data_IF_962564967936
#
_entry.id   IF_962564967936
#
_cell.length_a   1.000
_cell.length_b   1.000
_cell.length_c   1.000
_cell.angle_alpha   90.00
_cell.angle_beta   90.00
_cell.angle_gamma   90.00
#
_symmetry.space_group_name_H-M   'P 1'
#
loop_
_entity.id
_entity.type
_entity.pdbx_description
1 polymer ?
#
# COMPACT_ATOMS: atom_id res chain seq x y z
N UNK A 1 -40.13 -0.98 1.95
CA UNK A 1 -40.99 -1.59 1.01
C UNK A 1 -39.95 -2.03 -0.72
N UNK A 2 -39.60 -3.15 -0.72
CA UNK A 2 -40.05 -4.48 -1.81
C UNK A 2 -40.90 -3.64 -2.98
N UNK A 3 -40.43 -4.03 -4.10
CA UNK A 3 -39.68 -5.32 -4.40
C UNK A 3 -38.30 -5.16 -5.88
N UNK A 4 -37.73 -5.95 -6.23
CA UNK A 4 -36.90 -6.47 -6.50
C UNK A 4 -37.17 -6.78 -8.04
N UNK A 5 -36.61 -6.37 -9.35
CA UNK A 5 -36.49 -7.30 -10.08
C UNK A 5 -35.14 -7.76 -10.60
N UNK A 6 -35.21 -8.82 -10.74
CA UNK A 6 -33.37 -9.89 -11.04
C UNK A 6 -33.59 -10.17 -12.47
N UNK A 7 -32.11 -10.09 -13.08
CA UNK A 7 -31.66 -11.04 -14.49
C UNK A 7 -30.51 -11.13 -14.01
N UNK A 8 -29.29 -11.61 -13.56
CA UNK A 8 -28.78 -12.64 -13.78
C UNK A 8 -29.11 -14.13 -13.56
N UNK A 9 -28.21 -14.97 -14.72
CA UNK A 9 -26.75 -15.01 -14.83
C UNK A 9 -26.89 -15.99 -16.19
N UNK A 10 -26.35 -15.89 -17.75
CA UNK A 10 -25.09 -16.18 -17.65
C UNK A 10 -24.51 -18.16 -17.73
N UNK A 11 -23.60 -17.83 -18.74
CA UNK A 11 -23.03 -19.55 -19.05
C UNK A 11 -23.49 -19.83 -20.23
N UNK A 12 -22.94 -20.70 -21.23
CA UNK A 12 -21.52 -20.39 -21.53
C UNK A 12 -21.58 -22.49 -21.44
N UNK A 13 -20.10 -22.36 -22.55
CA UNK A 13 -19.51 -23.75 -22.65
C UNK A 13 -19.99 -24.89 -23.69
N UNK A 14 -19.90 -24.80 -25.28
CA UNK A 14 -18.95 -26.09 -26.25
C UNK A 14 -19.69 -27.27 -25.97
N UNK A 15 -19.80 -27.51 -27.10
CA UNK A 15 -19.66 -28.98 -27.41
C UNK A 15 -19.32 -29.33 -29.19
N UNK A 16 -18.70 -30.19 -29.83
CA UNK A 16 -18.66 -30.48 -30.90
C UNK A 16 -19.68 -31.71 -31.11
N UNK A 17 -19.94 -32.07 -32.58
CA UNK A 17 -20.13 -33.22 -32.93
C UNK A 17 -20.17 -33.25 -34.66
N UNK A 18 -20.42 -34.84 -35.03
CA UNK A 18 -19.98 -34.41 -36.83
C UNK A 18 -21.42 -34.45 -37.61
N UNK A 19 -21.27 -34.67 -38.87
CA UNK A 19 -21.67 -35.27 -39.96
C UNK A 19 -22.46 -37.01 -39.92
N UNK A 20 -23.46 -37.27 -40.95
CA UNK A 20 -23.82 -36.53 -42.22
C UNK A 20 -24.93 -37.39 -42.81
N UNK A 21 -25.38 -37.22 -43.76
CA UNK A 21 -26.47 -38.02 -44.62
C UNK A 21 -28.19 -37.70 -44.14
N UNK A 22 -28.96 -37.86 -45.16
CA UNK A 22 -29.28 -37.99 -46.57
C UNK A 22 -30.78 -38.40 -47.10
N UNK A 23 -31.01 -38.24 -48.62
CA UNK A 23 -32.42 -38.71 -49.11
C UNK A 23 -33.62 -37.28 -49.53
N UNK A 24 -34.24 -37.22 -50.08
CA UNK A 24 -34.59 -37.76 -51.75
C UNK A 24 -35.71 -36.70 -52.00
N UNK A 25 -36.06 -36.96 -53.18
CA UNK A 25 -36.33 -37.70 -54.56
C UNK A 25 -37.11 -37.30 -55.81
N UNK A 26 -37.10 -38.01 -56.48
CA UNK A 26 -37.64 -38.40 -58.34
C UNK A 26 -39.00 -36.67 -58.43
N UNK A 27 -38.74 -36.61 -59.52
CA UNK A 27 -39.34 -37.32 -61.33
C UNK A 27 -40.93 -36.79 -61.15
N UNK A 28 -41.51 -36.55 -62.52
CA UNK A 28 -41.29 -37.76 -64.09
C UNK A 28 -41.55 -36.32 -65.33
N UNK A 29 -41.41 -36.57 -65.96
CA UNK A 29 -41.45 -36.22 -67.40
C UNK A 29 -43.19 -36.37 -68.36
N UNK A 30 -43.42 -35.89 -69.19
CA UNK A 30 -43.52 -36.52 -70.55
C UNK A 30 -43.56 -35.50 -71.58
N UNK A 31 -43.38 -35.85 -72.76
CA UNK A 31 -43.64 -35.69 -74.57
C UNK A 31 -44.65 -35.70 -75.20
N UNK A 32 -45.07 -35.32 -75.91
CA UNK A 32 -45.82 -35.93 -77.01
C UNK A 32 -46.20 -34.42 -78.30
N UNK A 33 -45.85 -35.10 -79.28
CA UNK A 33 -46.24 -34.34 -80.62
C UNK A 33 -46.57 -35.17 -81.74
N UNK A 34 -47.61 -35.36 -81.95
CA UNK A 34 -48.19 -36.07 -83.84
C UNK A 34 -48.72 -35.10 -84.31
N UNK A 35 -49.45 -35.62 -85.86
CA UNK A 35 -48.94 -36.26 -86.85
C UNK A 35 -49.40 -36.13 -88.56
N UNK A 36 -48.59 -35.50 -89.26
CA UNK A 36 -48.30 -35.77 -90.75
C UNK A 36 -49.53 -36.68 -91.21
N UNK A 37 -49.87 -36.12 -92.64
CA UNK A 37 -49.57 -36.88 -94.27
C UNK A 37 -50.99 -37.20 -94.96
N UNK A 38 -51.77 -37.92 -96.09
CA UNK A 38 -50.18 -38.14 -97.16
C UNK A 38 -51.53 -38.14 -98.37
N UNK A 39 -50.50 -37.85 -99.88
CA UNK A 39 -51.16 -38.73 -100.69
C UNK A 39 -52.47 -38.57 -102.25
N UNK A 40 -52.41 -38.95 -102.89
CA UNK A 40 -51.80 -39.28 -104.39
C UNK A 40 -52.79 -39.26 -105.31
N UNK A 41 -52.46 -40.48 -106.53
CA UNK A 41 -53.62 -40.43 -107.65
C UNK A 41 -52.99 -39.54 -108.68
N UNK A 42 -53.54 -39.79 -110.45
CA UNK A 42 -53.08 -41.15 -111.00
C UNK A 42 -52.27 -40.61 -112.40
N UNK A 43 -52.36 -41.80 -113.72
CA UNK A 43 -51.60 -41.42 -114.73
C UNK A 43 -52.81 -41.54 -115.77
N UNK A 44 -52.36 -40.93 -116.74
CA UNK A 44 -52.09 -41.60 -118.24
C UNK A 44 -53.68 -40.73 -119.21
N UNK A 45 -53.56 -40.05 -120.02
CA UNK A 45 -53.72 -40.31 -121.51
C UNK A 45 -53.14 -39.16 -122.75
N UNK A 46 -52.79 -39.40 -123.61
CA UNK A 46 -52.72 -38.78 -125.31
C UNK A 46 -51.39 -37.77 -125.00
N UNK A 47 -50.36 -37.90 -125.48
CA UNK A 47 -48.99 -37.38 -125.96
C UNK A 47 -49.68 -36.77 -127.61
N UNK A 48 -50.27 -35.70 -127.91
CA UNK A 48 -50.83 -35.15 -128.97
C UNK A 48 -51.02 -34.20 -129.24
N UNK A 49 -50.94 -32.91 -128.06
CA UNK A 49 -51.19 -31.60 -127.82
C UNK A 49 -50.52 -31.35 -126.55
N UNK A 50 -49.79 -30.15 -126.46
CA UNK A 50 -48.91 -29.31 -127.50
C UNK A 50 -48.63 -27.95 -126.53
N UNK A 51 -47.08 -27.91 -127.04
CA UNK A 51 -46.71 -26.54 -127.21
C UNK A 51 -46.32 -25.15 -125.81
N UNK A 52 -47.46 -26.23 -124.71
CA UNK A 52 -48.08 -24.62 -123.79
C UNK A 52 -47.41 -24.99 -122.49
N UNK A 53 -47.08 -26.37 -121.99
CA UNK A 53 -46.60 -26.38 -120.80
C UNK A 53 -44.89 -26.14 -119.97
N UNK A 54 -44.60 -26.08 -121.06
CA UNK A 54 -42.61 -25.78 -120.52
C UNK A 54 -42.74 -24.81 -120.18
N UNK A 55 -43.30 -24.10 -121.36
CA UNK A 55 -43.48 -22.13 -121.21
C UNK A 55 -44.21 -21.72 -119.92
N UNK A 56 -45.38 -22.18 -119.73
CA UNK A 56 -46.09 -21.88 -118.76
C UNK A 56 -45.51 -22.02 -116.76
N UNK A 57 -44.95 -23.16 -117.15
CA UNK A 57 -44.06 -23.53 -115.61
C UNK A 57 -42.81 -23.09 -115.45
N UNK A 58 -41.57 -22.57 -116.09
CA UNK A 58 -41.32 -21.38 -115.92
C UNK A 58 -41.69 -20.08 -115.99
N UNK A 59 -42.41 -20.10 -116.48
CA UNK A 59 -43.52 -18.30 -116.32
C UNK A 59 -43.88 -18.59 -114.84
N UNK A 60 -44.45 -19.46 -114.49
CA UNK A 60 -44.87 -19.76 -113.05
C UNK A 60 -44.12 -19.96 -111.96
N UNK A 61 -42.75 -20.60 -112.44
CA UNK A 61 -41.59 -20.43 -111.26
C UNK A 61 -41.06 -19.56 -111.19
N UNK A 62 -41.05 -18.72 -112.08
CA UNK A 62 -40.44 -17.50 -111.82
C UNK A 62 -41.42 -16.10 -111.40
N UNK A 63 -42.73 -16.27 -111.91
CA UNK A 63 -43.44 -15.20 -110.43
C UNK A 63 -43.42 -15.96 -109.08
N UNK A 64 -43.69 -17.28 -108.73
CA UNK A 64 -43.47 -17.49 -107.74
C UNK A 64 -42.51 -17.23 -106.99
N UNK A 65 -40.92 -17.43 -107.33
CA UNK A 65 -40.09 -17.24 -106.80
C UNK A 65 -39.84 -15.05 -106.51
N UNK A 66 -40.52 -14.68 -107.45
CA UNK A 66 -41.07 -13.35 -107.04
C UNK A 66 -42.04 -13.17 -105.82
N UNK A 67 -42.76 -13.72 -105.82
CA UNK A 67 -43.72 -13.86 -104.73
C UNK A 67 -43.42 -14.25 -103.13
N UNK A 68 -42.64 -15.10 -103.57
CA UNK A 68 -41.62 -15.89 -102.58
C UNK A 68 -40.71 -14.86 -101.91
N UNK A 69 -40.09 -14.53 -102.87
CA UNK A 69 -38.89 -12.86 -102.17
C UNK A 69 -39.87 -12.16 -101.93
N UNK A 70 -40.53 -11.66 -102.19
CA UNK A 70 -41.36 -10.51 -101.35
C UNK A 70 -42.38 -11.08 -100.33
N UNK A 71 -42.36 -12.41 -100.14
CA UNK A 71 -43.02 -12.63 -98.98
C UNK A 71 -42.03 -12.76 -97.98
N UNK A 72 -40.91 -13.39 -98.25
CA UNK A 72 -39.61 -13.29 -97.39
C UNK A 72 -38.83 -11.62 -96.98
N UNK A 73 -39.04 -10.78 -97.78
CA UNK A 73 -39.18 -9.35 -97.86
C UNK A 73 -40.23 -8.54 -96.97
N UNK A 74 -41.34 -9.08 -97.20
CA UNK A 74 -42.67 -8.46 -95.74
C UNK A 74 -42.37 -9.37 -94.79
N UNK A 75 -42.18 -10.93 -94.72
CA UNK A 75 -42.32 -11.44 -93.62
C UNK A 75 -40.92 -10.70 -92.60
N UNK A 76 -39.68 -10.63 -93.29
CA UNK A 76 -38.78 -9.82 -92.75
C UNK A 76 -38.99 -8.24 -92.17
N UNK A 77 -39.40 -7.77 -93.05
CA UNK A 77 -39.93 -6.31 -92.30
C UNK A 77 -41.05 -6.43 -91.68
N UNK A 78 -41.94 -7.45 -91.13
CA UNK A 78 -42.99 -7.42 -90.30
C UNK A 78 -42.12 -8.29 -89.58
N UNK A 79 -40.65 -9.28 -88.82
CA UNK A 79 -40.12 -9.56 -88.00
C UNK A 79 -39.42 -7.70 -87.30
N UNK A 80 -38.77 -7.35 -88.14
CA UNK A 80 -37.90 -5.78 -87.86
C UNK A 80 -38.93 -5.14 -87.22
N UNK A 81 -40.74 -4.48 -86.80
CA UNK A 81 -41.45 -3.88 -86.63
C UNK A 81 -41.92 -4.56 -85.28
N UNK A 82 -41.62 -5.96 -85.48
CA UNK A 82 -42.44 -6.37 -84.47
C UNK A 82 -41.06 -6.35 -83.18
N UNK A 83 -39.47 -6.50 -83.70
CA UNK A 83 -38.72 -6.13 -82.62
C UNK A 83 -38.50 -4.74 -82.24
N UNK A 84 -38.49 -3.68 -83.23
CA UNK A 84 -38.50 -2.37 -82.97
C UNK A 84 -39.19 -2.18 -81.84
N UNK A 85 -41.13 -2.48 -82.08
CA UNK A 85 -42.03 -2.13 -81.14
C UNK A 85 -41.87 -3.16 -79.92
N UNK A 86 -41.04 -4.35 -79.58
CA UNK A 86 -40.09 -4.83 -78.32
C UNK A 86 -39.78 -3.70 -77.47
N UNK A 87 -38.46 -3.71 -78.63
CA UNK A 87 -37.30 -2.28 -78.18
C UNK A 87 -37.86 -1.51 -77.34
N UNK A 88 -39.28 -0.76 -78.10
CA UNK A 88 -40.00 0.35 -77.39
C UNK A 88 -40.61 0.11 -76.32
N UNK A 89 -41.32 -0.97 -76.66
CA UNK A 89 -41.92 -1.15 -74.97
C UNK A 89 -41.49 -1.78 -73.43
N UNK A 90 -40.19 -2.78 -74.14
CA UNK A 90 -39.43 -2.93 -73.12
C UNK A 90 -38.74 -1.27 -72.72
N UNK A 91 -37.79 -0.25 -73.75
CA UNK A 91 -37.30 0.65 -72.90
C UNK A 91 -39.03 1.48 -72.10
N UNK A 92 -39.84 1.64 -72.34
CA UNK A 92 -41.01 2.04 -71.39
C UNK A 92 -40.90 1.46 -69.93
N UNK A 93 -41.15 -0.28 -70.18
CA UNK A 93 -40.64 -1.17 -68.61
C UNK A 93 -39.59 -0.57 -67.98
N UNK A 94 -38.62 -0.58 -68.88
CA UNK A 94 -37.02 0.38 -68.11
C UNK A 94 -37.68 1.59 -67.38
N UNK A 95 -38.21 2.44 -68.16
CA UNK A 95 -38.43 3.59 -67.71
C UNK A 95 -39.68 4.08 -66.44
N UNK A 96 -40.53 3.26 -66.33
CA UNK A 96 -41.11 2.67 -65.50
C UNK A 96 -40.49 2.45 -64.28
N UNK A 97 -40.42 1.46 -64.44
CA UNK A 97 -38.93 0.54 -63.40
C UNK A 97 -38.01 1.25 -63.04
N UNK A 98 -37.47 2.30 -63.55
CA UNK A 98 -36.76 3.60 -63.05
C UNK A 98 -37.16 4.64 -62.29
N UNK A 99 -38.73 5.21 -62.36
CA UNK A 99 -39.41 5.70 -61.74
C UNK A 99 -39.88 5.40 -60.71
N UNK A 100 -40.14 4.01 -60.65
CA UNK A 100 -40.91 3.28 -59.30
C UNK A 100 -39.72 3.04 -58.28
N UNK A 101 -38.04 2.67 -58.63
CA UNK A 101 -37.09 3.22 -57.87
C UNK A 101 -36.78 4.28 -57.30
N UNK A 102 -36.78 5.71 -58.03
CA UNK A 102 -36.54 6.51 -57.94
C UNK A 102 -37.84 6.88 -56.30
N UNK A 103 -39.10 6.70 -56.80
CA UNK A 103 -40.29 7.03 -55.78
C UNK A 103 -40.06 6.42 -54.68
N UNK A 104 -39.43 4.88 -54.97
CA UNK A 104 -38.68 3.98 -53.44
C UNK A 104 -37.96 4.72 -52.77
N UNK A 105 -36.78 5.27 -53.22
CA UNK A 105 -35.27 6.18 -53.06
C UNK A 105 -36.12 7.64 -52.13
N UNK A 106 -36.65 7.88 -53.05
CA UNK A 106 -37.84 9.23 -52.32
C UNK A 106 -38.07 9.56 -51.60
N UNK A 107 -39.20 8.38 -50.82
CA UNK A 107 -39.67 7.81 -50.01
C UNK A 107 -38.98 7.57 -48.80
N UNK A 108 -38.00 7.25 -48.65
CA UNK A 108 -36.44 6.21 -47.92
C UNK A 108 -35.88 7.56 -47.48
N UNK A 109 -35.52 8.84 -48.13
CA UNK A 109 -34.99 9.92 -48.16
C UNK A 109 -35.56 10.98 -47.08
N UNK A 110 -36.83 10.90 -47.32
CA UNK A 110 -37.74 11.60 -46.52
C UNK A 110 -37.97 11.26 -45.00
N UNK A 111 -38.65 9.77 -45.03
CA UNK A 111 -38.24 9.22 -43.57
C UNK A 111 -37.09 9.13 -42.80
N UNK A 112 -35.65 9.69 -43.77
CA UNK A 112 -34.40 9.05 -42.88
C UNK A 112 -34.45 10.76 -42.66
N UNK A 113 -35.03 12.04 -43.16
CA UNK A 113 -34.97 13.49 -42.77
C UNK A 113 -35.74 13.43 -41.74
N UNK A 114 -37.00 13.46 -41.85
CA UNK A 114 -38.03 13.40 -40.65
C UNK A 114 -37.66 12.72 -39.39
N UNK A 115 -37.01 11.43 -39.28
CA UNK A 115 -36.10 10.72 -38.38
C UNK A 115 -35.29 11.36 -37.52
N UNK A 116 -34.02 12.22 -38.52
CA UNK A 116 -32.82 13.22 -38.44
C UNK A 116 -33.27 14.35 -37.39
N UNK A 117 -34.38 14.66 -38.54
CA UNK A 117 -35.54 16.06 -37.53
C UNK A 117 -35.86 16.07 -36.01
N UNK A 118 -37.10 14.58 -36.24
CA UNK A 118 -37.16 14.36 -34.68
C UNK A 118 -36.06 14.41 -33.38
N UNK A 119 -35.22 13.76 -34.23
CA UNK A 119 -34.25 13.49 -33.14
C UNK A 119 -33.39 14.62 -32.52
N UNK A 120 -32.72 15.52 -33.85
CA UNK A 120 -32.41 16.86 -33.69
C UNK A 120 -33.52 17.71 -33.20
N UNK A 121 -34.79 17.44 -33.02
CA UNK A 121 -35.60 18.62 -31.96
C UNK A 121 -35.59 18.26 -30.98
N UNK A 122 -35.65 16.77 -30.17
CA UNK A 122 -35.76 15.95 -29.01
C UNK A 122 -34.17 16.47 -28.35
N UNK A 123 -33.10 16.19 -29.02
CA UNK A 123 -31.94 16.57 -28.15
C UNK A 123 -31.71 18.60 -27.84
N UNK A 124 -32.28 19.36 -28.80
CA UNK A 124 -32.34 20.58 -28.52
C UNK A 124 -33.58 20.72 -27.33
N UNK A 125 -34.56 20.02 -27.29
CA UNK A 125 -35.51 20.32 -25.97
C UNK A 125 -34.86 19.34 -24.59
N UNK A 126 -34.05 18.87 -24.89
CA UNK A 126 -33.33 18.74 -23.75
C UNK A 126 -32.10 19.26 -23.57
N UNK A 127 -31.36 19.65 -24.01
CA UNK A 127 -30.47 20.46 -23.79
C UNK A 127 -30.66 21.88 -23.14
N UNK A 128 -31.97 22.76 -23.60
CA UNK A 128 -32.74 23.57 -23.27
C UNK A 128 -33.34 23.30 -21.75
N UNK A 129 -33.77 21.97 -21.30
CA UNK A 129 -34.13 21.79 -20.06
C UNK A 129 -33.02 21.75 -18.95
N UNK A 130 -31.39 20.90 -19.28
CA UNK A 130 -30.44 21.48 -19.23
C UNK A 130 -30.08 22.52 -18.66
N UNK A 131 -29.71 23.15 -19.68
CA UNK A 131 -29.90 24.63 -19.65
C UNK A 131 -30.41 25.49 -18.86
N UNK A 132 -32.35 25.17 -18.26
CA UNK A 132 -32.94 25.88 -17.55
C UNK A 132 -32.78 25.01 -15.82
N UNK A 133 -31.50 23.84 -15.99
CA UNK A 133 -31.39 23.61 -14.46
C UNK A 133 -30.30 24.07 -13.97
N UNK A 134 -29.27 24.22 -14.55
CA UNK A 134 -28.23 25.15 -14.59
C UNK A 134 -28.74 26.95 -14.34
N UNK A 135 -29.65 27.23 -15.11
CA UNK A 135 -29.91 28.46 -14.70
C UNK A 135 -31.01 28.88 -13.51
N UNK A 136 -31.58 27.55 -12.95
CA UNK A 136 -32.11 27.56 -11.78
C UNK A 136 -31.62 27.05 -10.42
N UNK A 137 -30.12 26.30 -10.74
CA UNK A 137 -29.34 26.83 -9.32
C UNK A 137 -28.33 27.65 -9.36
N UNK A 138 -28.12 28.77 -9.97
CA UNK A 138 -27.12 29.89 -10.39
C UNK A 138 -27.84 30.73 -8.94
N UNK A 139 -28.86 30.94 -8.54
CA UNK A 139 -28.90 31.99 -7.14
C UNK A 139 -28.25 31.07 -6.19
N UNK A 140 -28.94 29.83 -6.14
CA UNK A 140 -28.79 29.02 -4.72
C UNK A 140 -26.88 28.90 -4.57
N UNK A 141 -26.00 28.96 -6.21
CA UNK A 141 -24.74 28.73 -5.84
C UNK A 141 -24.13 30.33 -5.31
N UNK A 142 -24.91 31.20 -6.03
CA UNK A 142 -24.38 32.61 -5.44
C UNK A 142 -24.47 33.28 -4.06
N UNK A 143 -25.98 32.40 -3.57
CA UNK A 143 -26.20 32.67 -2.28
C UNK A 143 -25.06 32.16 -0.97
N UNK A 144 -24.66 30.85 -2.14
CA UNK A 144 -23.52 29.71 -1.05
C UNK A 144 -22.39 31.09 -1.12
N UNK A 145 -21.74 31.17 -2.28
CA UNK A 145 -20.47 32.07 -2.45
C UNK A 145 -20.52 33.54 -1.73
N UNK A 146 -21.81 33.75 -1.32
CA UNK A 146 -22.06 35.31 -0.19
C UNK A 146 -21.64 34.67 0.99
N UNK A 147 -22.58 33.74 1.23
CA UNK A 147 -21.96 33.14 2.26
C UNK A 147 -20.57 32.93 3.08
N UNK A 148 -19.50 32.27 1.62
CA UNK A 148 -18.44 32.23 1.84
C UNK A 148 -17.80 33.47 2.07
N UNK A 149 -18.33 34.29 1.33
CA UNK A 149 -17.21 35.97 1.18
C UNK A 149 -17.56 36.39 2.43
N UNK A 150 -18.28 36.46 3.12
CA UNK A 150 -18.59 36.87 4.42
C UNK A 150 -17.92 36.21 5.49
N UNK A 151 -17.90 34.98 5.16
CA UNK A 151 -16.86 34.13 6.40
C UNK A 151 -15.84 34.50 6.34
N UNK A 152 -14.87 34.42 4.94
CA UNK A 152 -13.76 34.85 5.06
C UNK A 152 -13.30 36.44 5.09
N UNK A 153 -14.68 37.17 5.18
CA UNK A 153 -14.15 38.83 5.88
C UNK A 153 -13.98 38.70 7.07
N UNK A 154 -15.38 38.03 7.74
CA UNK A 154 -14.85 37.80 9.07
C UNK A 154 -13.81 37.12 9.72
N UNK A 155 -13.38 35.92 8.73
CA UNK A 155 -12.11 35.47 9.65
C UNK A 155 -11.15 36.57 9.30
N UNK A 156 -10.54 37.36 8.33
CA UNK A 156 -10.08 38.54 8.18
C UNK A 156 -10.06 39.73 8.81
N UNK A 157 -11.35 39.66 9.46
CA UNK A 157 -11.58 41.26 10.63
C UNK A 157 -11.38 40.60 12.30
N UNK A 158 -11.12 38.83 12.20
CA UNK A 158 -11.04 38.47 13.56
C UNK A 158 -10.16 37.88 13.74
N UNK A 159 -9.23 37.39 12.82
CA UNK A 159 -8.07 36.66 13.00
C UNK A 159 -6.90 37.58 13.38
N UNK A 160 -6.77 38.77 13.36
CA UNK A 160 -5.27 39.77 14.26
C UNK A 160 -5.94 39.69 15.44
N UNK A 161 -6.67 39.59 16.15
CA UNK A 161 -7.21 39.15 17.68
C UNK A 161 -6.96 38.01 18.23
N UNK A 162 -6.62 36.54 17.33
CA UNK A 162 -5.74 35.33 17.54
C UNK A 162 -4.44 34.95 17.23
N UNK A 163 -4.14 36.24 16.64
CA UNK A 163 -2.78 36.22 16.02
C UNK A 163 -1.59 35.54 17.21
N UNK A 164 -1.70 36.08 18.27
CA UNK A 164 -0.71 36.01 19.32
C UNK A 164 -1.30 34.63 20.32
N UNK A 165 -2.37 34.18 19.96
CA UNK A 165 -2.92 32.48 20.48
C UNK A 165 -2.23 32.10 19.47
N UNK A 166 -2.42 32.39 18.20
CA UNK A 166 -1.96 31.33 17.03
C UNK A 166 -0.30 31.10 16.98
N UNK A 167 0.23 31.89 17.29
CA UNK A 167 1.81 31.76 17.95
C UNK A 167 2.40 31.09 18.89
N UNK A 168 1.71 31.18 20.04
CA UNK A 168 1.27 30.64 21.10
C UNK A 168 1.13 29.29 21.19
N UNK A 169 -0.10 28.78 20.41
CA UNK A 169 -0.24 27.13 20.21
C UNK A 169 0.69 26.26 19.63
N UNK A 170 0.95 26.80 18.11
CA UNK A 170 2.04 26.49 17.18
C UNK A 170 3.34 26.22 18.02
N UNK A 171 3.63 26.93 18.85
CA UNK A 171 5.11 26.74 19.82
C UNK A 171 4.91 25.90 20.75
N UNK A 172 3.84 25.70 21.19
CA UNK A 172 3.20 24.34 22.19
C UNK A 172 3.18 23.31 21.82
N UNK A 173 2.54 23.00 20.75
CA UNK A 173 2.08 21.86 19.36
C UNK A 173 3.90 21.53 19.18
N UNK A 174 5.01 22.46 18.48
CA UNK A 174 6.08 22.22 17.99
C UNK A 174 6.83 21.55 19.53
N UNK A 175 6.86 22.51 20.49
CA UNK A 175 7.26 21.69 21.65
C UNK A 175 7.45 20.42 22.13
N UNK A 176 5.80 20.06 21.83
CA UNK A 176 5.20 18.92 22.32
C UNK A 176 5.78 17.52 21.34
N UNK A 177 6.27 18.10 20.22
CA UNK A 177 6.01 17.40 19.07
C UNK A 177 7.99 16.97 19.17
N UNK A 178 8.82 17.98 19.71
CA UNK A 178 9.79 17.83 19.73
C UNK A 178 10.06 17.24 21.40
N UNK A 179 9.28 17.25 22.11
CA UNK A 179 9.40 15.79 23.71
C UNK A 179 8.74 14.48 22.67
N UNK A 180 8.41 14.46 22.43
CA UNK A 180 7.96 13.35 21.58
C UNK A 180 8.88 12.49 20.55
N UNK A 181 9.76 13.37 20.31
CA UNK A 181 10.80 12.93 19.32
C UNK A 181 11.89 12.93 20.60
N UNK A 182 11.70 13.18 21.06
CA UNK A 182 13.37 13.26 22.39
C UNK A 182 12.85 11.99 22.98
N UNK A 183 11.90 11.52 23.50
CA UNK A 183 11.26 10.34 24.17
C UNK A 183 11.94 9.01 23.33
N UNK A 184 11.70 9.08 21.96
CA UNK A 184 12.31 7.82 20.79
C UNK A 184 14.07 7.95 20.51
N UNK A 185 13.96 9.19 20.52
CA UNK A 185 15.86 9.31 19.68
C UNK A 185 16.92 9.74 21.05
N UNK A 186 16.42 10.27 21.99
CA UNK A 186 17.10 11.10 23.08
C UNK A 186 16.93 12.36 23.08
N UNK A 187 16.82 12.83 24.53
CA UNK A 187 16.32 15.08 24.85
C UNK A 187 17.72 15.30 24.37
N UNK A 188 18.82 14.62 24.13
CA UNK A 188 20.30 15.47 23.76
C UNK A 188 20.45 16.03 22.38
N UNK A 189 19.63 15.19 21.65
CA UNK A 189 19.48 15.84 19.95
C UNK A 189 18.48 16.53 19.22
N UNK A 190 17.40 17.30 20.69
CA UNK A 190 16.33 18.05 21.02
C UNK A 190 16.26 19.39 21.48
N UNK A 191 17.42 18.89 22.57
CA UNK A 191 17.68 20.16 23.34
C UNK A 191 17.58 21.53 22.82
N UNK A 192 18.87 21.23 21.85
CA UNK A 192 19.13 22.65 21.31
C UNK A 192 18.00 23.50 20.70
N UNK A 193 17.20 22.36 19.62
CA UNK A 193 16.05 23.17 19.71
C UNK A 193 14.58 23.48 19.92
N UNK A 194 14.80 22.73 21.23
CA UNK A 194 13.75 23.42 22.17
C UNK A 194 14.24 24.32 22.57
N UNK A 195 15.62 24.80 23.36
CA UNK A 195 16.15 25.94 24.07
C UNK A 195 16.31 26.86 22.85
N UNK A 196 16.39 26.47 21.57
CA UNK A 196 15.73 27.92 20.16
C UNK A 196 14.77 28.14 20.45
N UNK A 197 13.28 27.69 20.46
CA UNK A 197 11.95 27.20 19.82
C UNK A 197 11.05 28.70 21.59
N UNK A 198 12.14 28.14 22.29
CA UNK A 198 11.74 29.00 23.80
C UNK A 198 12.68 29.68 24.28
N UNK A 199 13.77 30.91 23.59
CA UNK A 199 15.03 31.27 24.24
C UNK A 199 14.37 32.28 25.37
N UNK A 200 12.93 33.06 25.74
CA UNK A 200 12.51 33.35 26.16
C UNK A 200 12.30 33.40 27.84
N UNK A 201 12.61 31.47 27.91
CA UNK A 201 11.84 30.96 29.33
C UNK A 201 13.54 30.31 29.72
N UNK A 202 13.70 30.99 31.12
CA UNK A 202 14.37 30.90 31.84
C UNK A 202 15.01 28.97 32.21
N UNK A 203 13.60 28.69 32.66
CA UNK A 203 13.47 27.12 33.04
C UNK A 203 13.94 25.84 32.17
N UNK A 204 13.21 26.44 30.55
CA UNK A 204 13.69 25.26 29.77
C UNK A 204 15.12 25.77 29.62
N UNK A 205 16.17 26.89 29.51
CA UNK A 205 17.14 26.93 28.90
C UNK A 205 17.80 26.37 30.28
N UNK A 206 17.74 26.70 31.62
CA UNK A 206 18.63 25.62 32.73
C UNK A 206 18.82 24.14 32.07
N UNK A 207 17.06 23.60 31.38
CA UNK A 207 17.57 22.36 31.65
C UNK A 207 17.42 21.82 30.48
N UNK A 208 17.78 22.52 29.11
CA UNK A 208 18.39 22.15 27.70
C UNK A 208 19.84 22.53 28.21
N UNK A 209 20.55 23.56 28.65
CA UNK A 209 21.91 23.45 28.93
C UNK A 209 22.55 22.67 29.55
N UNK A 210 21.87 21.85 31.27
CA UNK A 210 22.39 20.80 31.46
C UNK A 210 22.30 19.67 31.00
N UNK A 211 21.42 19.74 30.09
CA UNK A 211 21.66 18.13 29.02
C UNK A 211 23.08 17.77 28.24
N UNK A 212 23.10 18.84 27.47
CA UNK A 212 23.73 19.72 26.68
C UNK A 212 25.33 19.44 27.38
N UNK A 213 25.66 20.22 28.31
CA UNK A 213 26.82 19.67 29.25
C UNK A 213 27.56 18.07 30.04
N UNK A 214 25.66 17.48 29.44
CA UNK A 214 26.32 15.98 30.36
C UNK A 214 26.69 15.37 29.49
N UNK A 215 26.69 16.00 27.97
CA UNK A 215 26.76 15.18 26.55
C UNK A 215 28.23 14.46 26.43
N UNK A 216 29.32 14.67 27.43
CA UNK A 216 30.50 14.08 27.23
C UNK A 216 31.21 12.55 27.32
N UNK A 217 30.80 12.07 25.96
CA UNK A 217 31.71 10.89 25.31
C UNK A 217 31.81 9.70 25.88
N UNK A 218 30.50 9.53 25.83
CA UNK A 218 30.13 7.86 26.61
C UNK A 218 28.64 7.50 26.28
N UNK A 219 28.41 6.20 25.66
CA UNK A 219 26.86 5.36 25.59
C UNK A 219 26.62 5.48 27.01
N UNK A 220 25.83 6.38 27.38
CA UNK A 220 24.96 6.35 28.60
C UNK A 220 23.66 5.26 28.23
N UNK A 221 23.38 4.36 29.20
CA UNK A 221 21.81 3.69 28.88
C UNK A 221 21.20 4.96 28.63
N UNK A 222 19.78 3.84 28.05
CA UNK A 222 18.84 4.60 28.21
C UNK A 222 17.73 4.36 28.68
N UNK A 223 17.64 3.02 29.35
CA UNK A 223 16.66 2.92 30.68
C UNK A 223 16.92 2.51 32.01
N UNK A 224 16.22 2.49 33.10
CA UNK A 224 16.24 1.64 34.30
C UNK A 224 17.03 0.63 34.00
N UNK A 225 16.42 -0.21 33.09
CA UNK A 225 16.66 -1.62 32.91
C UNK A 225 18.42 -1.57 32.03
N UNK A 226 18.74 -1.33 31.37
CA UNK A 226 20.03 -0.69 31.25
C UNK A 226 20.70 -0.31 32.68
N UNK A 227 20.74 0.27 32.97
CA UNK A 227 21.63 0.95 34.52
C UNK A 227 21.06 -0.79 35.06
N UNK A 228 20.32 -1.15 35.45
CA UNK A 228 19.65 -2.18 36.18
C UNK A 228 20.99 -3.53 35.67
N UNK A 229 21.27 -4.05 34.76
CA UNK A 229 21.81 -5.19 33.95
C UNK A 229 23.29 -4.53 33.94
N UNK A 230 23.72 -3.27 34.24
CA UNK A 230 25.00 -3.04 34.09
C UNK A 230 25.68 -2.91 35.37
N UNK A 231 24.78 -2.23 36.65
CA UNK A 231 24.85 -2.35 37.75
C UNK A 231 25.33 -4.01 38.11
N UNK A 232 24.25 -4.77 38.45
CA UNK A 232 24.47 -6.15 38.75
C UNK A 232 25.40 -7.03 37.79
N UNK A 233 25.67 -6.39 36.80
CA UNK A 233 27.39 -6.66 36.21
C UNK A 233 28.63 -6.43 37.02
N UNK A 234 28.90 -4.77 37.64
CA UNK A 234 29.98 -4.75 37.81
C UNK A 234 30.23 -4.52 39.13
N UNK A 235 29.11 -5.30 39.87
CA UNK A 235 28.99 -5.40 41.21
C UNK A 235 29.30 -6.94 41.30
N UNK A 236 29.00 -7.84 40.50
CA UNK A 236 29.19 -9.32 40.44
C UNK A 236 30.40 -9.12 39.99
N UNK A 237 30.97 -8.14 39.32
CA UNK A 237 32.84 -8.07 38.76
C UNK A 237 33.48 -7.65 39.79
N UNK A 238 33.04 -6.85 40.85
CA UNK A 238 34.11 -6.52 41.47
C UNK A 238 33.88 -7.61 43.01
N UNK A 239 32.75 -8.33 43.31
CA UNK A 239 32.32 -9.57 44.25
C UNK A 239 33.91 -10.46 43.85
N UNK A 240 33.80 -10.72 42.65
CA UNK A 240 34.77 -11.81 41.80
C UNK A 240 36.42 -11.61 42.08
N UNK A 241 36.35 -9.86 41.53
CA UNK A 241 37.67 -9.70 42.22
C UNK A 241 38.22 -9.25 43.11
N UNK A 242 37.31 -9.12 44.63
CA UNK A 242 37.30 -9.42 45.87
C UNK A 242 37.96 -11.00 46.41
N UNK A 243 36.55 -11.59 45.74
CA UNK A 243 37.10 -13.10 46.04
C UNK A 243 38.35 -13.63 45.13
N UNK A 244 38.76 -12.86 44.49
CA UNK A 244 39.82 -13.97 43.52
C UNK A 244 41.02 -13.43 44.50
N UNK A 245 41.47 -11.96 44.54
CA UNK A 245 42.60 -11.32 45.63
C UNK A 245 42.76 -11.95 46.94
N UNK A 246 41.11 -12.15 47.62
CA UNK A 246 41.39 -13.05 49.37
C UNK A 246 41.57 -14.03 49.07
N UNK A 247 41.39 -14.48 48.33
CA UNK A 247 41.97 -16.38 47.74
C UNK A 247 43.85 -16.26 47.74
N UNK A 248 43.58 -15.26 46.57
CA UNK A 248 45.50 -14.83 46.26
C UNK A 248 46.09 -14.78 47.29
N UNK A 249 45.65 -13.50 48.67
CA UNK A 249 46.43 -13.45 49.51
C UNK A 249 46.43 -14.44 50.68
N UNK A 250 45.35 -15.43 50.87
CA UNK A 250 45.37 -16.29 51.51
C UNK A 250 46.34 -17.89 51.09
N UNK A 251 45.99 -17.73 49.87
CA UNK A 251 47.63 -18.25 48.81
C UNK A 251 49.08 -17.91 49.53
N UNK A 252 49.21 -16.56 49.37
CA UNK A 252 50.60 -16.27 49.61
C UNK A 252 50.72 -16.02 51.25
N UNK A 253 49.86 -16.12 51.72
CA UNK A 253 50.18 -16.41 53.68
C UNK A 253 50.10 -17.77 53.51
N UNK A 254 50.02 -18.55 52.83
CA UNK A 254 50.20 -19.99 52.97
C UNK A 254 51.51 -20.32 52.31
N UNK A 255 51.79 -19.68 51.52
CA UNK A 255 53.39 -20.00 50.33
C UNK A 255 54.66 -19.90 51.34
N UNK A 256 54.20 -18.27 52.04
CA UNK A 256 55.32 -17.37 52.73
C UNK A 256 55.51 -17.80 53.90
N UNK A 257 54.71 -18.70 54.89
CA UNK A 257 54.02 -18.72 56.12
C UNK A 257 54.83 -20.25 56.87
N UNK A 258 56.08 -20.51 56.37
CA UNK A 258 56.63 -21.33 57.46
C UNK A 258 58.14 -21.10 57.81
N UNK A 259 58.86 -19.28 57.84
CA UNK A 259 60.06 -19.37 58.57
C UNK A 259 59.79 -18.04 59.46
N UNK A 260 58.32 -17.40 60.04
CA UNK A 260 58.12 -16.48 60.91
C UNK A 260 56.72 -16.68 61.51
N UNK A 261 56.67 -16.35 62.91
CA UNK A 261 56.04 -15.77 63.82
C UNK A 261 54.94 -17.10 64.04
N UNK A 262 54.72 -17.39 65.34
CA UNK A 262 53.44 -18.46 65.51
C UNK A 262 51.92 -17.71 65.98
N UNK A 263 51.20 -18.03 65.58
CA UNK A 263 49.23 -18.25 65.95
C UNK A 263 48.57 -18.80 65.97
N UNK A 264 47.86 -18.97 66.96
CA UNK A 264 46.36 -20.32 66.48
C UNK A 264 45.70 -19.75 65.51
N UNK A 265 45.58 -18.56 64.89
CA UNK A 265 44.79 -18.68 63.69
C UNK A 265 45.08 -19.95 62.94
N UNK A 266 46.47 -19.59 62.75
CA UNK A 266 47.27 -20.70 60.95
C UNK A 266 46.97 -22.18 61.41
N UNK A 267 46.93 -22.36 62.82
CA UNK A 267 46.58 -23.69 63.49
C UNK A 267 44.82 -24.04 63.23
N UNK A 268 43.82 -22.86 63.28
CA UNK A 268 42.41 -23.02 63.17
C UNK A 268 42.37 -23.07 61.60
N UNK A 269 42.87 -22.05 61.06
CA UNK A 269 43.01 -22.27 59.31
C UNK A 269 42.92 -23.80 58.74
N UNK A 270 44.31 -24.04 59.19
CA UNK A 270 44.54 -25.13 58.59
C UNK A 270 43.92 -26.71 58.81
N UNK A 271 43.45 -26.30 60.33
CA UNK A 271 42.59 -27.52 61.06
C UNK A 271 40.67 -27.63 59.84
N UNK A 272 40.68 -26.48 59.88
CA UNK A 272 39.24 -25.97 58.66
C UNK A 272 39.89 -26.36 57.31
N UNK A 273 40.91 -25.77 56.68
CA UNK A 273 41.32 -26.56 55.27
C UNK A 273 41.51 -27.90 55.25
N UNK A 274 42.38 -28.47 56.42
CA UNK A 274 42.72 -29.76 56.16
C UNK A 274 40.97 -31.03 56.15
N UNK A 275 39.95 -30.67 56.85
CA UNK A 275 38.92 -30.98 57.26
C UNK A 275 37.63 -30.72 55.88
N UNK A 276 38.19 -29.77 55.15
CA UNK A 276 37.24 -28.94 54.04
C UNK A 276 38.17 -29.87 52.94
N UNK A 277 39.18 -30.44 52.92
CA UNK A 277 40.15 -31.49 51.57
C UNK A 277 39.68 -32.59 52.02
N UNK A 278 39.17 -33.03 53.29
CA UNK A 278 39.32 -34.67 53.83
C UNK A 278 37.79 -34.53 53.33
N UNK A 279 37.01 -33.66 53.72
CA UNK A 279 35.46 -33.79 52.91
C UNK A 279 35.92 -33.38 51.52
N UNK A 280 36.00 -34.43 50.65
CA UNK A 280 35.78 -34.94 49.18
C UNK A 280 34.60 -34.68 48.76
N UNK A 281 33.68 -33.65 48.58
CA UNK A 281 32.22 -33.65 48.61
C UNK A 281 31.58 -34.91 47.18
N UNK A 282 30.50 -35.70 48.00
CA UNK A 282 30.06 -36.50 46.75
C UNK A 282 29.75 -35.67 45.61
N UNK A 283 29.63 -36.51 44.65
CA UNK A 283 29.06 -35.92 43.51
C UNK A 283 27.74 -34.89 43.59
N UNK A 284 26.80 -35.38 45.29
CA UNK A 284 25.56 -35.12 45.07
C UNK A 284 25.73 -34.02 46.04
N UNK A 285 26.62 -34.03 46.66
CA UNK A 285 27.24 -32.49 47.11
C UNK A 285 27.72 -31.29 46.50
N UNK A 286 28.18 -31.50 46.05
CA UNK A 286 29.01 -30.84 44.76
C UNK A 286 27.98 -29.45 43.82
N UNK A 287 26.70 -30.86 43.56
CA UNK A 287 25.86 -30.51 42.65
C UNK A 287 24.95 -29.52 43.51
N UNK A 288 24.66 -29.95 45.27
CA UNK A 288 23.82 -29.20 46.00
C UNK A 288 24.32 -28.07 46.57
N UNK A 289 25.63 -27.83 46.53
CA UNK A 289 26.47 -26.73 46.88
C UNK A 289 26.21 -25.73 45.65
N UNK A 290 26.51 -26.24 44.26
CA UNK A 290 26.25 -25.02 43.16
C UNK A 290 25.10 -25.08 42.46
N UNK A 291 23.77 -25.66 43.03
CA UNK A 291 22.70 -25.04 42.83
C UNK A 291 22.16 -24.11 44.14
N UNK A 292 22.69 -24.45 45.47
CA UNK A 292 22.51 -23.46 46.37
C UNK A 292 23.13 -21.97 45.68
N UNK A 293 24.36 -22.16 45.10
CA UNK A 293 25.37 -20.94 44.79
C UNK A 293 24.67 -20.43 43.68
N UNK A 294 23.86 -20.87 42.85
CA UNK A 294 23.16 -20.50 41.53
C UNK A 294 21.65 -19.33 42.18
N UNK A 295 21.13 -20.26 42.81
CA UNK A 295 19.97 -19.90 43.49
C UNK A 295 20.39 -18.81 44.80
N UNK A 296 21.32 -18.93 45.53
CA UNK A 296 21.56 -17.70 45.87
C UNK A 296 22.25 -16.22 45.28
N UNK A 297 22.75 -16.45 43.79
CA UNK A 297 23.12 -15.66 43.23
C UNK A 297 21.99 -15.30 42.49
N UNK A 298 20.50 -16.17 42.01
CA UNK A 298 19.33 -15.59 41.55
C UNK A 298 18.91 -14.67 42.97
N UNK A 299 18.62 -14.86 43.41
CA UNK A 299 18.46 -13.94 45.10
C UNK A 299 19.19 -13.06 45.34
N UNK A 300 20.42 -12.85 44.91
CA UNK A 300 21.36 -11.32 44.91
C UNK A 300 20.92 -10.82 43.44
N UNK A 301 20.82 -11.25 42.19
CA UNK A 301 20.43 -10.60 40.94
C UNK A 301 18.86 -10.22 41.44
N UNK A 302 17.69 -10.77 41.74
CA UNK A 302 16.17 -10.52 42.36
C UNK A 302 16.95 -8.85 43.49
N UNK A 303 17.42 -8.49 44.38
CA UNK A 303 17.99 -7.57 45.03
C UNK A 303 18.61 -6.58 44.61
N UNK A 304 19.53 -6.95 43.19
CA UNK A 304 20.59 -5.84 42.60
C UNK A 304 19.38 -5.41 41.31
N UNK A 305 18.16 -5.97 41.23
CA UNK A 305 17.56 -5.23 40.32
C UNK A 305 16.75 -3.93 40.36
N UNK A 306 17.38 -3.01 40.19
CA UNK A 306 16.92 -1.62 40.25
C UNK A 306 15.49 -1.40 39.16
N UNK A 307 14.46 -1.02 39.75
CA UNK A 307 13.57 -0.60 39.41
C UNK A 307 12.57 0.51 38.82
N UNK A 308 13.33 1.28 39.63
CA UNK A 308 12.68 2.86 39.64
C UNK A 308 13.75 3.39 39.64
N UNK A 309 13.59 5.19 39.35
CA UNK A 309 14.66 5.95 39.48
C UNK A 309 15.20 6.34 40.57
N UNK A 310 14.56 5.59 41.89
CA UNK A 310 14.70 6.17 43.50
C UNK A 310 15.91 5.24 43.41
N UNK A 311 15.66 4.32 43.36
CA UNK A 311 16.21 2.92 43.16
C UNK A 311 17.78 2.86 42.38
N UNK A 312 17.90 3.69 41.36
CA UNK A 312 19.56 4.37 40.86
C UNK A 312 20.42 5.20 42.03
N UNK A 313 19.32 6.50 42.67
CA UNK A 313 19.62 7.49 43.63
C UNK A 313 20.67 6.34 44.78
N UNK A 314 19.72 5.29 45.24
CA UNK A 314 20.16 4.43 46.28
C UNK A 314 21.29 4.03 45.63
N UNK A 315 21.48 2.72 44.70
CA UNK A 315 22.60 2.26 43.95
C UNK A 315 23.82 3.00 44.11
N UNK A 316 23.59 4.13 43.74
CA UNK A 316 24.85 5.17 43.26
C UNK A 316 25.57 5.57 44.92
N UNK A 317 24.78 5.81 45.68
CA UNK A 317 25.38 5.80 47.06
C UNK A 317 25.85 5.05 47.24
N UNK A 318 25.57 3.68 47.65
CA UNK A 318 26.08 2.02 48.24
C UNK A 318 27.10 2.46 47.32
N UNK A 319 27.16 2.75 45.94
CA UNK A 319 28.77 2.70 45.12
C UNK A 319 29.77 3.62 46.10
N UNK A 320 28.78 4.97 46.34
CA UNK A 320 30.42 5.76 46.52
C UNK A 320 30.48 5.05 48.19
N UNK A 321 29.47 4.67 48.97
CA UNK A 321 30.20 3.06 50.15
C UNK A 321 31.00 2.77 50.07
N UNK A 322 30.85 1.55 49.33
CA UNK A 322 31.83 0.83 48.62
C UNK A 322 33.05 1.44 48.09
N UNK A 323 32.95 2.12 47.17
CA UNK A 323 34.82 2.95 46.36
C UNK A 323 34.92 3.51 47.82
N UNK A 324 34.58 4.22 48.41
CA UNK A 324 35.06 4.96 50.03
C UNK A 324 35.66 3.70 50.92
N UNK A 325 34.43 2.76 51.67
CA UNK A 325 35.45 1.67 52.12
C UNK A 325 37.02 0.96 51.49
N UNK A 326 36.62 0.37 50.62
CA UNK A 326 38.07 0.20 50.01
C UNK A 326 39.16 1.14 49.69
N UNK A 327 38.79 2.48 49.57
CA UNK A 327 40.03 3.14 49.68
C UNK A 327 40.65 3.42 51.13
N UNK A 328 39.39 4.09 52.25
CA UNK A 328 39.95 3.66 53.52
C UNK A 328 40.50 2.59 54.16
N UNK A 329 39.98 1.64 53.76
CA UNK A 329 40.95 0.20 53.89
C UNK A 329 41.96 -0.01 53.83
N UNK A 330 42.57 0.72 52.44
CA UNK A 330 43.83 1.01 51.84
C UNK A 330 45.40 2.09 52.83
N UNK A 331 44.58 2.49 53.46
CA UNK A 331 44.96 3.42 54.63
C UNK A 331 45.04 3.40 56.49
N UNK A 332 44.72 1.78 56.54
CA UNK A 332 44.50 1.47 57.93
C UNK A 332 45.29 0.44 57.92
N UNK A 333 45.43 -0.27 59.41
CA UNK A 333 46.13 -1.40 59.59
C UNK A 333 45.88 -2.50 59.32
N UNK A 334 45.04 -2.67 58.20
CA UNK A 334 44.06 -4.18 57.89
C UNK A 334 44.95 -4.52 56.60
N UNK A 335 45.78 -5.47 56.85
CA UNK A 335 46.56 -6.13 56.15
C UNK A 335 46.26 -6.78 54.95
N UNK A 336 44.77 -7.51 55.13
CA UNK A 336 43.97 -8.14 54.09
C UNK A 336 43.00 -6.81 53.40
N UNK A 337 42.80 -6.13 54.07
CA UNK A 337 42.17 -4.64 53.11
C UNK A 337 43.07 -3.91 52.42
N UNK A 338 44.02 -3.60 52.87
CA UNK A 338 45.32 -3.16 51.76
C UNK A 338 45.43 -4.13 50.63
N UNK A 339 46.14 -5.38 50.93
CA UNK A 339 46.39 -6.56 50.18
C UNK A 339 45.32 -6.42 48.72
N UNK A 340 43.98 -6.30 48.85
CA UNK A 340 42.87 -6.82 48.08
C UNK A 340 42.70 -5.45 47.58
N UNK A 341 42.56 -4.18 48.20
CA UNK A 341 42.58 -2.85 47.52
C UNK A 341 43.70 -2.45 46.66
N UNK A 342 45.13 -3.07 46.68
CA UNK A 342 45.94 -2.88 45.42
C UNK A 342 45.90 -4.12 44.41
N UNK A 343 45.07 -4.82 44.40
CA UNK A 343 44.65 -5.64 43.81
C UNK A 343 44.59 -5.42 42.05
N UNK A 344 45.21 -5.80 41.15
CA UNK A 344 44.92 -4.99 40.07
C UNK A 344 43.42 -5.52 39.18
N UNK A 345 42.63 -6.81 39.18
CA UNK A 345 41.56 -6.83 39.21
C UNK A 345 40.25 -5.69 39.77
N UNK A 346 40.58 -6.05 41.06
CA UNK A 346 39.80 -4.83 42.08
C UNK A 346 39.78 -3.53 41.80
N UNK A 347 41.13 -2.68 41.42
CA UNK A 347 41.13 -1.51 41.20
C UNK A 347 40.50 -1.51 39.19
N UNK A 348 40.58 -2.64 38.82
CA UNK A 348 39.91 -2.00 37.27
C UNK A 348 38.22 -2.60 37.75
N UNK A 349 38.00 -3.01 38.60
CA UNK A 349 36.42 -3.31 38.80
C UNK A 349 35.83 -1.83 39.41
N UNK A 350 36.84 -1.42 40.36
CA UNK A 350 36.61 0.06 41.12
C UNK A 350 36.31 0.87 39.83
N UNK A 351 37.24 0.87 39.03
CA UNK A 351 36.66 1.87 37.98
C UNK A 351 35.58 1.87 36.72
N UNK A 352 35.69 0.25 36.83
CA UNK A 352 34.02 -0.04 35.79
C UNK A 352 32.95 0.58 36.65
N UNK A 353 32.91 0.39 38.13
CA UNK A 353 32.23 0.69 39.10
C UNK A 353 31.68 2.26 39.07
N UNK A 354 32.79 3.32 38.66
CA UNK A 354 32.62 4.42 38.62
C UNK A 354 32.23 5.23 37.88
N UNK A 355 32.69 4.26 36.09
CA UNK A 355 32.18 4.39 35.12
C UNK A 355 30.98 4.36 35.09
N UNK A 356 30.04 3.19 35.57
CA UNK A 356 28.79 3.09 36.10
C UNK A 356 27.77 3.81 36.39
N UNK A 357 28.62 4.98 37.78
CA UNK A 357 27.78 5.97 38.51
C UNK A 357 27.56 6.95 37.44
N UNK A 358 28.75 7.06 36.64
CA UNK A 358 28.71 8.48 36.24
C UNK A 358 27.66 8.05 34.97
N UNK A 359 27.67 7.14 34.20
CA UNK A 359 26.83 7.03 32.67
C UNK A 359 25.28 7.00 33.70
N UNK A 360 25.14 6.41 34.74
CA UNK A 360 23.83 6.32 35.01
C UNK A 360 23.76 7.96 36.04
N UNK A 361 24.50 8.44 36.47
CA UNK A 361 24.16 10.20 36.91
C UNK A 361 23.91 10.85 35.70
N UNK A 362 24.32 10.30 34.42
CA UNK A 362 23.81 11.39 33.26
C UNK A 362 22.23 10.78 32.87
N UNK A 363 22.12 9.38 32.93
CA UNK A 363 20.83 9.13 32.62
C UNK A 363 19.96 9.67 33.24
N UNK A 364 19.91 10.46 35.08
CA UNK A 364 19.24 10.44 35.52
C UNK A 364 18.30 12.05 35.00
N UNK A 365 19.88 12.66 34.63
CA UNK A 365 19.59 13.83 34.29
C UNK A 365 18.78 14.18 33.28
N UNK A 366 18.96 13.56 32.24
CA UNK A 366 18.43 13.44 31.09
C UNK A 366 16.66 13.12 31.65
N UNK A 367 16.28 12.19 32.09
CA UNK A 367 15.50 11.38 32.65
C UNK A 367 14.33 13.02 33.59
N UNK A 368 15.21 13.45 34.43
CA UNK A 368 14.74 14.24 35.19
C UNK A 368 14.11 15.63 34.10
N UNK A 369 15.08 15.78 33.39
CA UNK A 369 14.89 16.99 31.69
C UNK A 369 13.62 16.71 31.40
N UNK A 370 13.57 15.54 30.57
CA UNK A 370 12.20 15.32 30.32
C UNK A 370 10.89 15.41 31.06
N UNK A 371 11.02 15.07 32.11
CA UNK A 371 10.37 15.27 33.41
C UNK A 371 10.10 16.50 33.32
N UNK A 372 10.77 17.94 33.53
CA UNK A 372 10.57 18.51 33.81
C UNK A 372 9.83 18.99 33.17
N UNK A 373 10.68 19.34 31.56
CA UNK A 373 9.97 19.68 30.17
C UNK A 373 8.73 19.48 29.77
N UNK A 374 8.13 18.06 30.13
CA UNK A 374 7.02 17.34 29.57
C UNK A 374 5.67 18.56 30.47
N UNK A 375 5.81 18.14 32.14
CA UNK A 375 5.78 19.16 33.00
C UNK A 375 5.51 20.27 32.85
N UNK A 376 6.44 20.93 32.16
CA UNK A 376 6.30 21.77 32.07
C UNK A 376 5.35 22.91 29.97
N UNK A 377 5.51 21.71 29.28
CA UNK A 377 4.29 21.59 28.37
C UNK A 377 2.98 21.26 28.63
N UNK A 378 2.84 20.49 29.93
CA UNK A 378 1.33 20.46 30.26
C UNK A 378 0.91 21.89 30.80
N UNK A 379 1.41 22.83 31.80
CA UNK A 379 1.30 23.82 32.10
C UNK A 379 1.04 24.74 31.54
N UNK A 380 2.14 24.75 30.06
CA UNK A 380 1.68 25.70 28.92
C UNK A 380 0.56 25.51 27.97
N UNK A 381 0.14 24.05 28.12
CA UNK A 381 -1.45 23.77 27.70
C UNK A 381 -2.38 24.12 28.41
N UNK A 382 -2.20 24.19 29.59
CA UNK A 382 -3.34 24.42 30.68
C UNK A 382 -3.40 25.94 30.43
N UNK A 383 -2.50 26.86 30.51
CA UNK A 383 -2.56 28.27 30.65
C UNK A 383 -3.04 29.09 29.06
N UNK A 384 -2.91 28.37 28.16
CA UNK A 384 -3.69 28.50 26.65
C UNK A 384 -4.77 27.98 26.69
N UNK A 385 -5.45 27.06 27.48
CA UNK A 385 -6.68 26.54 27.39
C UNK A 385 -7.61 27.49 28.52
N UNK A 386 -6.84 27.88 30.12
CA UNK A 386 -7.64 28.87 30.73
C UNK A 386 -7.62 30.34 29.97
N UNK A 387 -6.80 30.90 29.20
CA UNK A 387 -6.83 31.94 28.68
C UNK A 387 -7.63 31.72 27.31
N UNK A 388 -8.18 31.09 27.00
CA UNK A 388 -8.91 31.02 26.03
C UNK A 388 -10.93 30.76 26.23
N UNK A 389 -10.65 30.54 27.92
CA UNK A 389 -11.64 30.69 28.64
C UNK A 389 -11.93 31.79 29.82
N UNK A 390 -11.71 33.01 29.44
CA UNK A 390 -11.99 34.43 30.57
C UNK A 390 -13.62 33.94 30.94
N UNK A 391 -13.44 34.24 32.66
CA UNK A 391 -14.96 33.72 33.08
C UNK A 391 -16.07 35.12 32.02
N UNK A 392 -17.62 34.20 32.05
CA UNK A 392 -18.68 33.82 32.30
C UNK A 392 -19.07 33.99 33.94
#
# INVERSE_FOLDING_TARGET
MHHREYKCHTYNVSRNLALPLSLSHMHMHFHGSLGTMTSRVVLSAALAAGGITVGSAILLGNRYRRLEMRRSELDAEYVSLLTDLRSLDDSRLAEVEALDRKAKENILLHETVDTLWSDRLARYKQANKEMYSYLKALPEALDVFRGINNHYRYMAMKMPEFFQFDVACSKVHNFALLLAHGERVGIDRVAETIRQLLIAEPLVRVVCDSVIDSNSSSRSPTSVDECSTSFEFCIKELRNAIESASNRYVELCLKDGLEKAPNVMCETLHKIITKMKANTMRKGDVIAHREQEAFQELLRSERCQLRMTVDLEEAMKYVEEVTQGLRAGATGDDALLTAISADPEVVVAQQQLQLWRRSTAAFLVRQQAMDALSSYQILLAETLTKASHPHE
#
